data_IF_094499378392
#
_entry.id   IF_094499378392
#
_cell.length_a   1.000
_cell.length_b   1.000
_cell.length_c   1.000
_cell.angle_alpha   90.00
_cell.angle_beta   90.00
_cell.angle_gamma   90.00
#
_symmetry.space_group_name_H-M   'P 1'
#
loop_
_entity.id
_entity.type
_entity.pdbx_description
1 polymer ?
#
# COMPACT_ATOMS: atom_id res chain seq x y z
N UNK A 1 -11.93 11.75 5.03
CA UNK A 1 -10.75 11.75 5.61
C UNK A 1 -9.87 12.32 6.61
N UNK A 2 -9.38 11.84 8.06
CA UNK A 2 -9.09 12.93 8.71
C UNK A 2 -7.50 12.16 9.19
N UNK A 3 -6.68 13.26 8.98
CA UNK A 3 -5.19 12.01 8.47
C UNK A 3 -4.51 12.12 10.24
N UNK A 4 -5.07 12.43 11.59
CA UNK A 4 -4.43 11.75 12.86
C UNK A 4 -5.79 10.58 13.14
N UNK A 5 -6.68 10.76 12.77
CA UNK A 5 -7.91 9.34 12.99
C UNK A 5 -7.45 8.59 12.28
N UNK A 6 -6.96 8.31 11.26
CA UNK A 6 -6.60 7.10 10.01
C UNK A 6 -5.40 7.00 10.27
N UNK A 7 -4.12 8.02 10.33
CA UNK A 7 -2.89 7.53 11.05
C UNK A 7 -2.77 6.54 12.28
N UNK A 8 -3.78 7.09 13.42
CA UNK A 8 -3.78 6.45 14.93
C UNK A 8 -4.77 5.16 14.69
N UNK A 9 -5.45 4.48 13.49
CA UNK A 9 -5.86 3.53 13.58
C UNK A 9 -5.47 2.25 13.40
N UNK A 10 -3.90 2.23 12.50
CA UNK A 10 -2.89 1.12 12.15
C UNK A 10 -2.47 0.46 13.14
N UNK A 11 -2.31 0.95 13.91
CA UNK A 11 -1.56 -0.13 15.29
C UNK A 11 -3.04 -1.14 15.93
N UNK A 12 -3.88 -0.34 16.01
CA UNK A 12 -5.19 -1.08 17.20
C UNK A 12 -6.05 -1.85 15.97
N UNK A 13 -6.00 -2.05 14.51
CA UNK A 13 -6.48 -2.84 13.26
C UNK A 13 -5.45 -3.70 13.24
N UNK A 14 -4.24 -3.49 13.30
CA UNK A 14 -3.13 -4.60 13.30
C UNK A 14 -3.31 -5.71 14.08
N UNK A 15 -3.63 -5.19 15.65
CA UNK A 15 -3.53 -5.71 16.90
C UNK A 15 -5.36 -6.69 16.34
N UNK A 16 -6.31 -5.66 16.24
CA UNK A 16 -7.85 -6.46 16.31
C UNK A 16 -8.08 -7.93 15.15
N UNK A 17 -6.84 -7.50 13.55
CA UNK A 17 -6.48 -8.75 13.08
C UNK A 17 -5.50 -9.54 12.99
N UNK A 18 -5.17 -9.71 14.68
CA UNK A 18 -4.19 -11.11 14.28
C UNK A 18 -2.82 -10.31 14.22
N UNK A 19 -2.15 -9.41 13.70
CA UNK A 19 -0.99 -9.68 12.81
C UNK A 19 0.20 -8.73 13.82
N UNK A 20 -0.01 -8.71 14.84
CA UNK A 20 0.47 -8.57 15.51
C UNK A 20 0.83 -8.51 17.16
N UNK A 21 1.41 -9.05 17.77
CA UNK A 21 1.71 -9.96 18.99
C UNK A 21 0.72 -8.66 20.22
N UNK A 22 0.34 -9.57 21.21
CA UNK A 22 -0.69 -9.00 22.62
C UNK A 22 0.47 -7.93 22.67
N UNK A 23 1.42 -8.39 23.45
CA UNK A 23 2.91 -7.86 23.89
C UNK A 23 3.28 -6.79 23.42
N UNK A 24 3.53 -6.82 22.06
CA UNK A 24 3.77 -5.61 21.28
C UNK A 24 3.03 -4.65 21.05
N UNK A 25 1.51 -4.52 20.98
CA UNK A 25 0.32 -4.01 21.14
C UNK A 25 0.22 -3.00 22.76
N UNK A 26 0.52 -3.75 23.69
CA UNK A 26 0.61 -3.40 25.42
C UNK A 26 1.34 -2.17 25.39
N UNK A 27 3.12 -2.60 24.80
CA UNK A 27 3.99 -2.23 24.89
C UNK A 27 4.12 -0.54 23.92
N UNK A 28 3.65 -0.69 23.12
CA UNK A 28 3.24 0.24 21.99
C UNK A 28 1.95 1.81 22.97
N UNK A 29 1.03 0.78 23.24
CA UNK A 29 -0.04 1.61 23.67
C UNK A 29 0.23 2.36 24.88
N UNK A 30 1.24 1.68 25.63
CA UNK A 30 1.85 2.22 26.97
C UNK A 30 3.17 3.93 26.70
N UNK A 31 3.68 2.65 25.45
CA UNK A 31 5.27 4.50 25.13
C UNK A 31 4.26 5.30 24.30
N UNK A 32 3.43 4.77 23.58
CA UNK A 32 2.94 6.32 22.91
C UNK A 32 1.26 6.46 22.90
N UNK A 33 0.68 5.95 24.56
CA UNK A 33 -0.55 6.76 24.66
C UNK A 33 -1.47 6.66 23.89
N UNK A 34 -1.58 5.64 22.53
CA UNK A 34 -2.88 5.97 21.62
C UNK A 34 -2.10 6.78 20.38
N UNK A 35 -1.49 7.69 20.48
CA UNK A 35 -0.98 8.71 19.50
C UNK A 35 0.41 7.97 18.52
N UNK A 36 0.06 7.18 17.72
CA UNK A 36 0.92 6.17 16.76
C UNK A 36 1.33 7.39 15.39
N UNK A 37 0.57 8.00 15.72
CA UNK A 37 0.66 9.35 13.93
C UNK A 37 1.61 10.26 14.14
N UNK A 38 1.58 11.21 15.36
CA UNK A 38 2.21 12.10 15.69
C UNK A 38 3.48 11.50 17.01
N UNK A 39 4.37 10.64 16.99
CA UNK A 39 5.22 9.91 17.90
C UNK A 39 6.09 11.18 18.58
N UNK A 40 5.69 11.11 19.84
CA UNK A 40 6.33 12.53 20.34
C UNK A 40 7.50 11.52 20.93
N UNK A 41 8.01 10.63 20.94
CA UNK A 41 9.34 10.37 21.47
C UNK A 41 10.20 8.76 20.75
N UNK A 42 11.09 8.88 21.07
CA UNK A 42 11.78 7.97 20.31
C UNK A 42 11.40 6.71 20.38
N UNK A 43 11.32 6.31 21.42
CA UNK A 43 10.64 4.81 21.72
C UNK A 43 9.78 4.38 20.86
N UNK A 44 8.44 5.45 21.50
CA UNK A 44 7.22 5.61 20.16
C UNK A 44 7.46 5.28 18.98
N UNK A 45 8.60 5.97 18.48
CA UNK A 45 8.79 5.61 16.67
C UNK A 45 9.46 4.29 16.66
N UNK A 46 10.30 3.71 17.21
CA UNK A 46 10.66 2.84 17.45
C UNK A 46 9.50 1.45 17.30
N UNK A 47 8.58 1.51 18.19
CA UNK A 47 7.65 0.77 18.39
C UNK A 47 6.64 0.35 17.06
N UNK A 48 6.30 1.99 16.34
CA UNK A 48 5.54 2.13 15.23
C UNK A 48 6.52 1.02 14.01
N UNK A 49 7.73 1.55 14.17
CA UNK A 49 9.09 0.92 13.16
C UNK A 49 8.55 -0.93 13.28
N UNK A 50 8.44 -1.52 13.97
CA UNK A 50 8.24 -2.57 14.56
C UNK A 50 6.81 -3.04 14.29
N UNK A 51 5.73 -2.20 14.39
CA UNK A 51 4.70 -2.90 13.80
C UNK A 51 4.44 -2.78 12.47
N UNK A 52 5.28 -1.96 11.52
CA UNK A 52 5.11 -1.50 10.14
C UNK A 52 6.70 -2.65 9.35
N UNK A 53 7.17 -2.86 10.24
CA UNK A 53 8.13 -4.28 9.43
C UNK A 53 7.41 -6.06 10.04
N UNK A 54 6.71 -5.78 10.78
CA UNK A 54 5.28 -7.08 10.70
C UNK A 54 4.46 -6.95 9.93
N UNK A 55 3.88 -6.06 9.00
CA UNK A 55 2.91 -5.64 8.11
C UNK A 55 3.37 -5.62 6.73
N UNK A 56 4.47 -5.10 6.39
CA UNK A 56 4.88 -4.32 5.67
C UNK A 56 4.29 -5.53 4.36
N UNK A 57 4.55 -7.00 4.65
CA UNK A 57 4.82 -7.61 3.52
C UNK A 57 3.19 -8.24 3.59
N UNK A 58 2.52 -7.54 3.97
CA UNK A 58 1.06 -8.10 3.78
C UNK A 58 0.01 -6.26 2.51
N UNK A 59 -0.44 -7.36 1.69
CA UNK A 59 -1.27 -6.43 0.74
C UNK A 59 -1.94 -5.31 1.72
N UNK A 60 -1.66 -4.32 1.60
CA UNK A 60 -2.36 -3.21 2.44
C UNK A 60 -3.56 -2.90 1.45
N UNK A 61 -4.27 -3.15 0.53
CA UNK A 61 -5.47 -3.14 0.16
C UNK A 61 -6.32 -3.95 0.18
N UNK A 62 -5.84 -5.09 0.74
CA UNK A 62 -6.51 -6.27 1.39
C UNK A 62 -6.05 -7.66 1.75
N UNK A 63 -5.83 -7.94 3.18
CA UNK A 63 -4.89 -8.60 4.18
C UNK A 63 -4.85 -10.02 3.58
N UNK A 64 -6.15 -10.28 2.87
CA UNK A 64 -5.91 -11.99 2.79
C UNK A 64 -6.13 -11.85 1.21
N UNK A 65 -5.72 -11.10 0.23
CA UNK A 65 -4.71 -11.50 -0.95
C UNK A 65 -3.99 -11.12 -1.43
N UNK A 66 -3.37 -11.96 -2.45
CA UNK A 66 -1.64 -11.97 -2.55
C UNK A 66 -1.33 -10.45 -3.13
N UNK A 67 -0.40 -9.88 -2.40
CA UNK A 67 0.86 -8.48 -3.04
C UNK A 67 0.88 -8.73 -4.51
N UNK A 68 -0.07 -7.92 -5.70
CA UNK A 68 0.61 -7.80 -6.58
C UNK A 68 1.18 -6.98 -6.81
N UNK A 69 2.11 -6.06 -6.09
CA UNK A 69 3.26 -5.13 -6.41
C UNK A 69 4.60 -5.46 -5.88
N UNK A 70 4.96 -6.73 -5.90
CA UNK A 70 6.12 -7.08 -5.23
C UNK A 70 6.88 -6.84 -6.60
N UNK A 71 8.30 -7.35 -6.59
CA UNK A 71 9.19 -7.59 -7.39
C UNK A 71 8.99 -9.10 -8.09
N UNK A 72 8.37 -10.18 -7.31
CA UNK A 72 8.06 -11.17 -7.33
C UNK A 72 6.28 -11.35 -8.17
N UNK A 73 5.61 -10.61 -7.97
CA UNK A 73 4.64 -10.43 -8.47
C UNK A 73 4.19 -10.95 -10.22
N UNK A 74 5.15 -10.76 -10.69
CA UNK A 74 5.57 -11.01 -12.14
C UNK A 74 5.62 -12.78 -12.50
N UNK A 75 6.36 -13.24 -11.02
CA UNK A 75 7.02 -14.43 -10.59
C UNK A 75 5.66 -15.88 -10.17
N UNK A 76 4.21 -15.15 -10.40
CA UNK A 76 3.79 -16.52 -10.28
C UNK A 76 4.27 -16.38 -12.04
N UNK A 77 4.52 -17.92 -12.16
CA UNK A 77 5.10 -18.30 -13.38
C UNK A 77 3.53 -18.63 -13.75
N UNK A 78 2.95 -17.92 -14.68
CA UNK A 78 2.15 -18.42 -15.46
C UNK A 78 3.06 -19.20 -15.99
N UNK A 79 2.84 -20.85 -15.25
CA UNK A 79 3.06 -21.84 -16.06
C UNK A 79 2.15 -21.89 -17.75
N UNK A 80 2.64 -21.76 -18.56
CA UNK A 80 2.31 -20.98 -19.94
C UNK A 80 0.76 -21.03 -19.77
N UNK A 81 -0.07 -19.75 -19.39
CA UNK A 81 -1.26 -19.81 -19.80
C UNK A 81 -1.37 -19.13 -21.45
N UNK A 82 -1.56 -21.12 -21.90
CA UNK A 82 -1.62 -21.04 -23.14
C UNK A 82 -3.56 -20.41 -23.61
N UNK A 83 -3.36 -18.64 -23.17
CA UNK A 83 -5.06 -18.32 -23.63
C UNK A 83 -5.62 -18.69 -24.78
N UNK A 84 -6.50 -19.71 -24.78
CA UNK A 84 -7.12 -19.83 -25.63
C UNK A 84 -7.34 -19.19 -27.42
N UNK A 85 -6.87 -19.65 -28.33
CA UNK A 85 -6.68 -18.62 -29.50
C UNK A 85 -7.92 -17.60 -29.56
N UNK A 86 -9.14 -17.88 -29.23
CA UNK A 86 -10.33 -17.19 -28.86
C UNK A 86 -10.35 -16.00 -27.76
N UNK A 87 -9.37 -16.11 -27.03
CA UNK A 87 -9.02 -14.79 -25.95
C UNK A 87 -8.50 -13.72 -26.89
N UNK A 88 -7.60 -14.31 -27.84
CA UNK A 88 -6.67 -13.41 -28.77
C UNK A 88 -6.68 -12.63 -29.46
N UNK A 89 -8.38 -13.12 -30.25
CA UNK A 89 -9.19 -12.77 -31.06
C UNK A 89 -10.12 -11.84 -31.27
N UNK A 90 -10.34 -11.78 -29.54
CA UNK A 90 -11.26 -10.86 -29.25
C UNK A 90 -10.40 -9.44 -28.68
N UNK A 91 -11.53 -8.59 -30.16
CA UNK A 91 -11.17 -7.33 -29.85
C UNK A 91 -9.58 -6.91 -31.22
N UNK A 92 -9.33 -8.14 -32.00
CA UNK A 92 -8.55 -7.77 -33.04
C UNK A 92 -9.31 -7.44 -34.47
N UNK A 93 -9.14 -6.43 -34.40
CA UNK A 93 -9.59 -5.46 -35.59
C UNK A 93 -9.02 -4.65 -36.90
N UNK A 94 -9.46 -4.94 -38.22
CA UNK A 94 -8.70 -4.77 -39.23
C UNK A 94 -7.88 -3.78 -39.09
N UNK A 95 -7.97 -2.32 -38.46
CA UNK A 95 -7.45 -1.34 -38.19
C UNK A 95 -6.99 -1.55 -36.71
N UNK A 96 -5.67 -1.56 -36.35
CA UNK A 96 -5.22 -1.24 -35.08
C UNK A 96 -5.76 -0.17 -34.25
N UNK A 97 -6.63 -0.39 -33.11
CA UNK A 97 -7.34 1.15 -32.21
C UNK A 97 -5.85 1.33 -31.59
N UNK A 98 -5.65 2.38 -31.26
CA UNK A 98 -4.84 3.04 -30.20
C UNK A 98 -5.06 2.77 -28.81
N UNK A 99 -4.18 1.62 -28.99
CA UNK A 99 -4.44 0.81 -27.58
C UNK A 99 -3.33 1.73 -26.27
N UNK A 100 -3.90 2.33 -25.33
CA UNK A 100 -3.36 3.10 -24.49
C UNK A 100 -2.33 2.07 -23.81
N UNK A 101 -1.43 2.25 -24.21
CA UNK A 101 0.11 1.47 -23.59
C UNK A 101 -0.27 1.97 -21.91
N UNK A 102 -0.57 3.11 -21.34
CA UNK A 102 0.20 3.45 -20.22
C UNK A 102 -1.25 3.20 -19.23
N UNK A 103 -1.67 1.50 -18.93
CA UNK A 103 -2.31 1.20 -17.76
C UNK A 103 -1.64 1.52 -16.42
N UNK A 104 -0.49 1.67 -16.26
CA UNK A 104 -0.07 2.29 -15.29
C UNK A 104 0.52 3.83 -15.70
N UNK A 105 -0.88 4.76 -14.96
CA UNK A 105 -0.63 5.80 -13.87
C UNK A 105 0.65 5.23 -12.67
N UNK A 106 1.27 6.57 -12.69
CA UNK A 106 1.83 6.37 -11.34
C UNK A 106 0.63 6.22 -10.24
N UNK A 107 0.73 5.63 -8.97
CA UNK A 107 -0.50 5.54 -8.76
C UNK A 107 -0.15 6.73 -7.03
N UNK A 108 -1.06 6.82 -6.54
CA UNK A 108 -0.86 7.86 -5.48
C UNK A 108 0.16 7.19 -4.68
N UNK A 109 1.56 8.19 -4.34
CA UNK A 109 2.03 7.88 -3.22
C UNK A 109 1.51 6.75 -2.19
N UNK A 110 2.25 5.53 -1.87
CA UNK A 110 2.05 4.23 -1.06
C UNK A 110 1.54 5.49 0.16
N UNK A 111 0.78 5.21 1.42
CA UNK A 111 0.28 5.40 2.53
C UNK A 111 0.63 7.22 2.93
N UNK A 112 0.58 8.14 1.57
CA UNK A 112 0.67 9.39 1.43
C UNK A 112 -0.98 9.44 1.89
N UNK A 113 -1.79 10.91 2.72
CA UNK A 113 -2.39 11.21 2.62
C UNK A 113 -2.90 11.82 1.87
N UNK A 114 -4.38 11.88 1.71
CA UNK A 114 -4.61 13.14 0.89
C UNK A 114 -5.00 14.58 1.40
N UNK A 115 -4.52 15.35 1.23
CA UNK A 115 -4.98 16.50 1.83
C UNK A 115 -5.82 17.71 1.13
N UNK A 116 -6.76 18.28 1.70
CA UNK A 116 -7.23 19.04 1.28
C UNK A 116 -6.83 19.93 0.61
N UNK A 117 -7.14 20.67 -0.79
CA UNK A 117 -6.34 21.68 -1.88
C UNK A 117 -6.23 21.21 -2.69
N UNK A 118 -5.50 21.78 -3.65
CA UNK A 118 -4.83 21.47 -5.39
C UNK A 118 -4.20 20.15 -5.05
N UNK A 119 -4.79 19.26 -5.94
CA UNK A 119 -4.47 18.15 -6.02
C UNK A 119 -2.93 17.77 -7.00
N UNK A 120 -1.88 17.43 -6.27
CA UNK A 120 -0.87 17.90 -6.87
C UNK A 120 -0.84 16.77 -8.18
N UNK A 121 -0.13 17.60 -9.41
CA UNK A 121 0.33 16.49 -10.34
C UNK A 121 1.73 15.66 -10.11
N UNK A 122 1.37 14.50 -11.19
CA UNK A 122 2.53 13.43 -10.90
C UNK A 122 4.22 14.15 -10.78
N UNK A 123 4.53 15.12 -11.84
CA UNK A 123 6.10 15.89 -11.87
C UNK A 123 6.07 16.25 -10.39
N UNK A 124 4.86 16.89 -9.99
CA UNK A 124 5.43 17.94 -8.68
C UNK A 124 5.27 16.62 -7.29
N UNK A 125 4.33 15.64 -7.53
CA UNK A 125 4.75 14.32 -6.64
C UNK A 125 5.94 13.99 -6.30
N UNK A 126 6.53 13.82 -8.07
CA UNK A 126 7.91 12.86 -8.16
C UNK A 126 9.31 14.17 -7.30
N UNK A 127 8.72 15.16 -7.16
CA UNK A 127 10.33 16.22 -7.20
C UNK A 127 9.65 16.31 -5.21
N UNK A 128 8.54 16.24 -4.70
CA UNK A 128 8.02 15.89 -3.44
C UNK A 128 9.24 14.71 -2.62
N UNK A 129 9.08 13.20 -3.73
CA UNK A 129 9.56 12.64 -2.59
C UNK A 129 10.92 12.08 -3.15
N UNK A 130 12.15 12.89 -3.38
CA UNK A 130 13.34 13.09 -4.25
C UNK A 130 14.11 13.76 -2.45
N UNK A 131 13.72 13.77 -1.23
CA UNK A 131 14.65 13.89 -0.10
C UNK A 131 14.52 12.34 0.60
#
# INVERSE_FOLDING_TARGET
TDETFDGNALVPFAHGMGLISDQLYQEINKECQGNYYDAGSAGCAELITEVDEDVDRLNIYNILEPCYHGPDAGVRKTGPLRLPSSFRRLGETDRPLPVRKRMFGRAWPLRAPVRPGIVPTWPQLANSLSV
#
